data_IF_977083096016
#
_entry.id   IF_977083096016
#
_cell.length_a   1.000
_cell.length_b   1.000
_cell.length_c   1.000
_cell.angle_alpha   90.00
_cell.angle_beta   90.00
_cell.angle_gamma   90.00
#
_symmetry.space_group_name_H-M   'P 1'
#
loop_
_entity.id
_entity.type
_entity.pdbx_description
1 polymer ?
#
# COMPACT_ATOMS: atom_id res chain seq x y z
N UNK A 1 -27.19 14.92 -2.23
CA UNK A 1 -26.80 14.57 -3.65
C UNK A 1 -26.77 13.69 -4.35
N UNK A 2 -27.11 13.07 -5.54
CA UNK A 2 -27.55 11.74 -5.67
C UNK A 2 -25.98 10.91 -6.23
N UNK A 3 -26.05 9.97 -6.05
CA UNK A 3 -24.51 8.93 -6.55
C UNK A 3 -24.30 9.25 -7.92
N UNK A 4 -25.04 9.13 -8.82
CA UNK A 4 -24.56 9.51 -10.26
C UNK A 4 -23.90 10.70 -10.12
N UNK A 5 -24.47 11.94 -9.37
CA UNK A 5 -23.94 13.23 -9.46
C UNK A 5 -22.37 12.82 -9.13
N UNK A 6 -22.43 12.45 -7.78
CA UNK A 6 -20.85 12.16 -7.13
C UNK A 6 -19.66 11.33 -8.41
N UNK A 7 -20.83 9.93 -8.90
CA UNK A 7 -19.29 9.49 -9.48
C UNK A 7 -18.94 10.41 -10.68
N UNK A 8 -20.09 11.18 -11.43
CA UNK A 8 -19.59 12.32 -12.35
C UNK A 8 -18.38 13.22 -11.34
N UNK A 9 -18.64 13.90 -10.14
CA UNK A 9 -17.63 14.57 -10.13
C UNK A 9 -15.90 13.81 -9.79
N UNK A 10 -16.15 12.87 -9.21
CA UNK A 10 -15.15 12.22 -9.13
C UNK A 10 -14.05 11.50 -10.05
N UNK A 11 -14.91 11.73 -11.67
CA UNK A 11 -14.30 11.59 -12.70
C UNK A 11 -13.69 12.85 -13.41
N UNK A 12 -14.31 14.45 -13.31
CA UNK A 12 -14.18 15.15 -13.97
C UNK A 12 -13.81 16.83 -13.22
N UNK A 13 -13.65 16.16 -11.76
CA UNK A 13 -13.28 17.40 -11.29
C UNK A 13 -11.80 17.97 -11.63
N UNK A 14 -11.35 19.03 -11.50
CA UNK A 14 -10.16 19.41 -11.55
C UNK A 14 -8.75 18.67 -10.46
N UNK A 15 -9.47 18.46 -9.16
CA UNK A 15 -8.87 18.35 -8.11
C UNK A 15 -9.75 17.54 -7.38
N UNK A 16 -9.34 16.53 -6.62
CA UNK A 16 -9.71 15.79 -5.40
C UNK A 16 -8.53 15.61 -3.91
N UNK A 17 -8.95 15.62 -2.94
CA UNK A 17 -8.19 15.53 -1.96
C UNK A 17 -8.49 14.22 -0.86
N UNK A 18 -7.32 13.87 -0.72
CA UNK A 18 -7.25 12.21 -0.08
C UNK A 18 -6.54 12.70 1.03
N UNK A 19 -7.05 11.59 1.83
CA UNK A 19 -6.04 11.15 3.29
C UNK A 19 -4.82 10.18 3.23
N UNK A 20 -3.70 10.78 3.31
CA UNK A 20 -2.61 9.85 3.35
C UNK A 20 -1.82 9.45 4.66
N UNK A 21 -1.66 8.26 4.71
CA UNK A 21 -0.69 8.25 6.48
C UNK A 21 0.46 8.57 5.93
N UNK A 22 0.78 9.05 7.27
CA UNK A 22 2.46 9.44 6.92
C UNK A 22 3.77 8.09 7.71
N UNK A 23 2.48 7.43 8.50
CA UNK A 23 2.67 6.33 8.46
C UNK A 23 3.72 5.07 7.22
N UNK A 24 2.88 5.45 6.51
CA UNK A 24 3.05 4.02 5.16
C UNK A 24 3.29 5.01 3.69
N UNK A 25 3.15 6.51 3.89
CA UNK A 25 3.31 7.23 3.03
C UNK A 25 2.60 6.76 1.27
N UNK A 26 1.14 6.02 1.77
CA UNK A 26 0.15 5.41 0.92
C UNK A 26 -0.74 6.24 1.62
N UNK A 27 -2.21 5.85 0.76
CA UNK A 27 -3.12 6.27 1.45
C UNK A 27 -3.85 5.58 2.63
N UNK A 28 -4.53 6.81 3.45
CA UNK A 28 -4.76 6.26 4.67
C UNK A 28 -6.12 5.46 4.40
N UNK A 29 -6.02 3.94 4.78
CA UNK A 29 -7.11 3.08 4.81
C UNK A 29 -7.46 3.09 5.94
N UNK A 30 -9.02 2.26 5.81
CA UNK A 30 -9.95 2.38 7.14
C UNK A 30 -10.84 1.16 6.80
N UNK A 31 -11.21 0.51 7.40
CA UNK A 31 -12.44 -0.61 7.47
C UNK A 31 -13.44 0.31 7.62
N UNK A 32 -14.81 -0.23 6.67
CA UNK A 32 -16.36 0.15 6.85
C UNK A 32 -16.78 -0.43 8.00
N UNK A 33 -17.28 -0.15 9.10
CA UNK A 33 -17.58 -0.99 10.42
C UNK A 33 -19.29 -1.80 9.92
N UNK A 34 -19.65 -1.23 8.79
CA UNK A 34 -21.23 -1.98 8.64
C UNK A 34 -20.74 -2.59 7.54
N UNK A 35 -20.20 -2.22 6.09
CA UNK A 35 -19.77 -2.80 5.17
C UNK A 35 -18.70 -4.02 4.84
N UNK A 36 -17.94 -3.79 5.81
CA UNK A 36 -16.51 -4.25 5.75
C UNK A 36 -15.69 -4.11 4.66
N UNK A 37 -16.32 -2.97 3.98
CA UNK A 37 -14.97 -2.60 2.97
C UNK A 37 -14.14 -1.88 3.43
N UNK A 38 -13.07 -2.12 2.63
CA UNK A 38 -12.04 -1.30 2.93
C UNK A 38 -11.66 -0.06 1.86
N UNK A 39 -11.66 1.10 2.78
CA UNK A 39 -12.11 2.17 2.08
C UNK A 39 -10.80 3.33 2.22
N UNK A 40 -11.08 4.03 1.64
CA UNK A 40 -10.42 5.77 1.86
C UNK A 40 -11.08 6.65 1.70
N UNK A 41 -10.68 7.72 2.36
CA UNK A 41 -11.47 8.99 2.44
C UNK A 41 -10.84 10.11 1.39
N UNK A 42 -12.05 10.89 0.61
CA UNK A 42 -11.81 11.45 -0.68
C UNK A 42 -12.49 12.48 -0.28
N UNK A 43 -12.25 13.88 -0.79
CA UNK A 43 -13.29 14.98 -0.89
C UNK A 43 -12.89 15.65 -1.73
N UNK A 44 -14.02 16.45 -2.07
CA UNK A 44 -14.17 17.30 -3.29
C UNK A 44 -13.93 19.02 -3.00
N UNK A 45 -13.09 19.55 -1.75
CA UNK A 45 -12.98 20.60 -1.12
C UNK A 45 -11.76 20.42 0.12
N UNK A 46 -10.68 20.96 -0.28
CA UNK A 46 -9.49 21.26 0.40
C UNK A 46 -9.61 21.71 2.03
N UNK A 47 -10.95 22.10 2.13
CA UNK A 47 -11.11 22.26 3.66
C UNK A 47 -11.65 21.55 4.41
N UNK A 48 -12.95 20.73 3.71
CA UNK A 48 -13.17 19.10 4.56
C UNK A 48 -12.18 18.24 4.82
N UNK A 49 -11.14 17.86 3.77
CA UNK A 49 -9.99 17.17 3.80
C UNK A 49 -9.11 17.53 4.59
N UNK A 50 -8.68 18.70 5.51
CA UNK A 50 -8.09 19.50 6.74
C UNK A 50 -8.90 19.18 8.06
N UNK A 51 -10.20 19.37 7.76
CA UNK A 51 -11.07 19.26 8.81
C UNK A 51 -11.28 17.28 9.07
N UNK A 52 -10.85 16.88 8.44
CA UNK A 52 -10.97 15.29 8.64
C UNK A 52 -9.58 14.37 8.89
N UNK A 53 -8.40 15.57 8.53
CA UNK A 53 -7.11 14.90 8.76
C UNK A 53 -6.61 15.89 10.22
N UNK A 54 -7.12 16.84 10.61
CA UNK A 54 -7.29 17.39 12.35
C UNK A 54 -7.65 16.32 13.05
N UNK A 55 -9.21 15.66 13.14
CA UNK A 55 -9.79 14.76 13.61
C UNK A 55 -8.58 13.90 13.53
N UNK A 56 -8.17 12.89 13.19
CA UNK A 56 -7.12 11.92 12.98
C UNK A 56 -6.21 12.22 13.43
N UNK A 57 -5.86 13.26 13.36
CA UNK A 57 -4.24 14.05 14.29
C UNK A 57 -4.53 13.71 15.81
N UNK A 58 -5.63 13.88 16.09
CA UNK A 58 -6.08 13.94 17.23
C UNK A 58 -6.28 12.98 18.07
N UNK A 59 -6.46 12.18 17.28
CA UNK A 59 -7.01 10.50 17.66
C UNK A 59 -5.38 9.99 17.39
N UNK A 60 -4.39 10.20 17.43
CA UNK A 60 -2.82 9.53 17.19
C UNK A 60 -2.70 9.42 15.92
N UNK A 61 -3.52 9.21 15.12
CA UNK A 61 -2.81 8.68 13.81
C UNK A 61 -2.20 9.31 12.80
N UNK A 62 -0.95 9.80 12.27
CA UNK A 62 0.00 10.73 11.70
C UNK A 62 -0.93 10.20 10.03
N UNK A 63 -1.18 11.40 9.79
CA UNK A 63 -1.92 11.50 8.43
C UNK A 63 -1.76 12.95 7.63
N UNK A 64 -1.71 13.08 7.05
CA UNK A 64 -1.87 15.23 5.73
C UNK A 64 -2.73 13.99 5.05
N UNK A 65 -2.85 15.47 3.99
CA UNK A 65 -3.69 15.78 2.92
C UNK A 65 -2.71 15.59 1.68
N UNK A 66 -3.46 15.01 0.41
CA UNK A 66 -2.96 14.96 -0.83
C UNK A 66 -3.91 15.61 -1.77
N UNK A 67 -3.09 16.32 -2.82
CA UNK A 67 -4.06 16.54 -3.90
C UNK A 67 -4.34 16.04 -5.31
N UNK A 68 -4.99 15.82 -5.14
CA UNK A 68 -4.88 14.45 -6.95
C UNK A 68 -5.42 15.45 -7.93
N UNK A 69 -4.67 15.57 -8.70
CA UNK A 69 -5.06 16.82 -9.77
C UNK A 69 -5.79 15.86 -11.22
N UNK A 70 -6.80 16.08 -11.95
CA UNK A 70 -7.47 15.84 -12.90
C UNK A 70 -6.78 14.39 -13.83
N UNK A 71 -5.57 14.73 -14.21
CA UNK A 71 -4.90 14.35 -15.31
C UNK A 71 -4.45 13.28 -14.62
N UNK A 72 -4.43 12.89 -12.74
CA UNK A 72 -3.64 11.89 -12.59
C UNK A 72 -5.19 11.11 -11.87
N UNK A 73 -5.99 11.33 -11.70
CA UNK A 73 -7.85 10.46 -10.99
C UNK A 73 -7.28 9.07 -11.55
N UNK A 74 -7.23 8.75 -12.82
CA UNK A 74 -7.64 7.47 -13.15
C UNK A 74 -6.50 6.51 -12.53
N UNK A 75 -5.50 7.07 -13.04
CA UNK A 75 -4.14 6.02 -12.33
C UNK A 75 -4.66 6.06 -10.35
N UNK A 76 -4.56 7.13 -10.23
CA UNK A 76 -5.17 7.15 -8.15
C UNK A 76 -6.32 6.17 -8.54
N UNK A 77 -7.30 6.61 -8.66
CA UNK A 77 -8.20 5.05 -8.91
C UNK A 77 -7.57 3.91 -8.95
N UNK A 78 -6.90 3.26 -10.36
CA UNK A 78 -6.52 2.01 -10.63
C UNK A 78 -5.31 1.92 -9.23
N UNK A 79 -4.57 2.45 -9.11
CA UNK A 79 -3.67 2.09 -8.10
C UNK A 79 -4.07 1.18 -6.44
N UNK A 80 -6.20 1.34 -6.47
CA UNK A 80 -6.22 1.33 -5.19
C UNK A 80 -6.36 -0.25 -5.36
N UNK A 81 -6.80 -0.63 -6.27
CA UNK A 81 -6.92 -2.56 -6.59
C UNK A 81 -5.60 -2.41 -6.30
N UNK A 82 -4.59 -2.24 -6.54
CA UNK A 82 -3.29 -2.73 -6.12
C UNK A 82 -2.59 -2.56 -4.45
N UNK A 83 -3.50 -1.95 -4.31
CA UNK A 83 -3.34 -2.14 -2.43
C UNK A 83 -4.47 -2.61 -1.78
N UNK A 84 -5.46 -3.64 -2.46
CA UNK A 84 -6.70 -3.89 -2.06
C UNK A 84 -7.75 -2.99 -1.24
N UNK A 85 -7.93 -1.74 -1.78
CA UNK A 85 -8.59 -0.98 -1.28
C UNK A 85 -10.02 -1.56 -2.46
N UNK A 86 -11.36 -1.43 -1.78
CA UNK A 86 -12.09 -1.91 -2.59
C UNK A 86 -13.32 -0.54 -2.48
N UNK A 87 -13.47 0.46 -1.87
CA UNK A 87 -14.43 1.23 -1.70
C UNK A 87 -13.70 3.41 -1.61
N UNK A 88 -14.50 3.80 -1.67
CA UNK A 88 -14.15 5.13 -2.22
C UNK A 88 -15.17 6.13 -0.59
N UNK A 89 -14.92 6.50 0.07
CA UNK A 89 -15.88 7.13 1.03
C UNK A 89 -15.76 8.68 1.00
N UNK A 90 -17.02 9.09 0.56
CA UNK A 90 -17.14 10.24 -0.42
C UNK A 90 -17.02 11.41 1.04
N UNK A 91 -16.88 12.81 1.16
CA UNK A 91 -17.00 13.29 2.35
C UNK A 91 -17.56 14.97 1.41
N UNK A 92 -18.41 15.55 2.14
CA UNK A 92 -18.57 16.63 1.77
C UNK A 92 -19.42 17.39 2.69
N UNK A 93 -19.33 18.88 2.85
CA UNK A 93 -20.04 19.12 3.78
C UNK A 93 -21.43 19.53 3.67
N UNK A 94 -22.96 19.55 4.59
CA UNK A 94 -23.87 19.19 4.58
C UNK A 94 -24.56 18.28 3.97
N UNK A 95 -23.56 17.40 3.71
CA UNK A 95 -24.00 16.23 2.97
C UNK A 95 -24.32 14.98 3.40
N UNK A 96 -24.40 14.04 3.71
CA UNK A 96 -24.42 12.54 4.30
C UNK A 96 -23.81 12.20 3.53
N UNK A 97 -22.13 11.10 3.97
CA UNK A 97 -21.45 10.47 3.43
C UNK A 97 -21.78 10.03 2.29
N UNK A 98 -20.91 9.21 1.46
CA UNK A 98 -21.23 7.88 0.32
C UNK A 98 -20.03 7.67 0.20
N UNK A 99 -21.08 5.83 0.28
CA UNK A 99 -19.60 5.12 -0.15
C UNK A 99 -19.63 5.03 -1.60
N UNK A 100 -18.92 4.96 -2.52
CA UNK A 100 -18.66 4.69 -3.79
C UNK A 100 -18.05 3.30 -4.08
N UNK A 101 -18.41 2.29 -4.53
CA UNK A 101 -17.48 0.81 -5.03
C UNK A 101 -16.20 1.59 -5.91
N UNK A 102 -15.73 0.84 -6.20
CA UNK A 102 -14.25 1.20 -6.89
C UNK A 102 -14.78 1.00 -8.37
N UNK A 103 -15.29 -0.42 -8.64
CA UNK A 103 -15.69 -1.02 -9.65
C UNK A 103 -17.03 0.03 -10.52
N UNK A 104 -17.31 0.81 -9.68
CA UNK A 104 -18.40 2.43 -10.53
C UNK A 104 -17.62 2.89 -10.86
N UNK A 105 -16.12 3.41 -10.81
CA UNK A 105 -15.40 4.39 -10.58
C UNK A 105 -14.85 4.15 -11.91
N UNK A 106 -14.03 2.58 -11.93
CA UNK A 106 -13.08 2.51 -13.51
C UNK A 106 -13.20 0.74 -13.39
N UNK A 107 -13.00 0.49 -14.93
CA UNK A 107 -13.22 -1.13 -14.82
C UNK A 107 -11.92 -1.50 -14.48
N UNK A 108 -11.34 -2.58 -14.34
CA UNK A 108 -10.24 -3.21 -14.30
C UNK A 108 -10.19 -4.03 -15.43
N UNK A 109 -9.12 -4.11 -16.06
CA UNK A 109 -9.47 -5.13 -17.12
C UNK A 109 -9.14 -7.02 -16.35
N UNK A 110 -9.73 -7.93 -16.81
CA UNK A 110 -9.27 -9.47 -16.69
C UNK A 110 -7.97 -9.58 -16.95
N UNK A 111 -7.58 -10.35 -16.17
CA UNK A 111 -6.43 -11.28 -16.32
C UNK A 111 -5.80 -12.01 -17.71
N UNK A 112 -7.01 -12.65 -17.76
CA UNK A 112 -7.20 -13.23 -19.38
C UNK A 112 -6.99 -12.01 -20.52
N UNK A 113 -7.20 -11.18 -20.56
CA UNK A 113 -6.97 -9.84 -21.59
C UNK A 113 -6.09 -9.08 -21.60
N UNK A 114 -4.76 -9.34 -20.91
CA UNK A 114 -3.45 -9.17 -20.77
C UNK A 114 -2.52 -10.04 -22.12
N UNK A 115 -2.25 -8.99 -22.92
CA UNK A 115 -0.89 -9.54 -23.56
C UNK A 115 -0.47 -11.00 -23.87
N UNK A 116 -0.08 -12.21 -24.21
CA UNK A 116 0.33 -12.65 -24.43
C UNK A 116 1.48 -13.18 -23.35
N UNK A 117 1.68 -13.57 -22.76
CA UNK A 117 3.41 -13.71 -21.72
C UNK A 117 3.45 -12.37 -21.15
N UNK A 118 2.64 -11.59 -20.80
CA UNK A 118 2.50 -10.87 -19.65
C UNK A 118 1.49 -10.93 -18.13
N UNK A 119 1.81 -11.02 -17.12
CA UNK A 119 0.95 -11.64 -15.79
C UNK A 119 1.40 -9.94 -14.64
N UNK A 120 -0.02 -9.92 -14.59
CA UNK A 120 0.06 -9.01 -13.40
C UNK A 120 0.99 -9.27 -12.29
N UNK A 121 1.90 -8.45 -11.42
CA UNK A 121 2.46 -8.93 -9.85
C UNK A 121 2.23 -8.17 -9.18
N UNK A 122 0.98 -8.73 -8.70
CA UNK A 122 0.34 -7.70 -6.84
C UNK A 122 0.04 -8.92 -6.00
N UNK A 123 -0.32 -8.18 -4.92
CA UNK A 123 -0.90 -8.61 -3.62
C UNK A 123 -1.37 -7.89 -3.06
N UNK A 124 -2.71 -7.81 -3.47
CA UNK A 124 -3.30 -6.67 -2.83
C UNK A 124 -4.06 -6.82 -1.18
N UNK A 125 -3.88 -8.27 -0.91
CA UNK A 125 -4.31 -8.79 0.41
C UNK A 125 -3.28 -8.75 1.49
N UNK A 126 -1.71 -8.30 0.87
CA UNK A 126 -0.42 -8.85 1.69
C UNK A 126 -0.43 -7.08 1.75
N UNK A 127 -0.55 -6.20 1.01
CA UNK A 127 -0.36 -4.59 0.96
C UNK A 127 -0.93 -3.82 2.04
N UNK A 128 -3.05 -4.73 1.72
CA UNK A 128 -3.30 -3.61 2.34
C UNK A 128 -3.30 -4.52 3.99
N UNK A 129 -2.99 -5.61 3.99
CA UNK A 129 -2.93 -5.78 5.60
C UNK A 129 -1.88 -5.19 6.36
N UNK A 130 -0.61 -5.12 5.29
CA UNK A 130 0.78 -4.10 5.65
C UNK A 130 0.22 -2.81 6.08
N UNK A 131 -0.59 -2.16 4.99
CA UNK A 131 -1.18 -0.90 5.37
C UNK A 131 -1.93 -0.91 7.16
N UNK A 132 -2.59 -1.63 7.19
CA UNK A 132 -3.78 -1.32 8.79
C UNK A 132 -1.97 -1.68 9.72
N UNK A 133 -1.29 -2.66 9.93
CA UNK A 133 -0.30 -3.16 10.43
C UNK A 133 0.79 -1.83 11.16
N UNK A 134 1.01 -1.32 9.42
CA UNK A 134 2.09 -0.09 10.19
C UNK A 134 1.49 1.22 10.30
N UNK A 135 0.16 1.10 9.75
CA UNK A 135 -0.73 2.21 10.35
C UNK A 135 -1.07 2.09 12.14
N UNK A 136 -0.94 1.22 12.36
CA UNK A 136 -1.60 0.41 13.98
C UNK A 136 -0.03 0.93 14.45
N UNK A 137 0.86 0.39 13.87
CA UNK A 137 2.13 0.24 15.11
C UNK A 137 3.01 1.72 15.11
N UNK A 138 2.64 2.67 14.24
CA UNK A 138 3.00 3.70 14.00
C UNK A 138 2.17 4.78 14.32
N UNK A 139 1.08 4.70 15.05
CA UNK A 139 0.00 5.47 15.40
C UNK A 139 0.62 5.80 17.15
N UNK A 140 -0.09 6.39 17.90
CA UNK A 140 -0.07 7.25 18.85
C UNK A 140 -0.83 6.04 20.38
N UNK A 141 -1.24 4.89 19.62
CA UNK A 141 -2.33 4.01 19.48
C UNK A 141 -1.73 2.69 19.94
N UNK A 142 -0.51 2.39 19.48
CA UNK A 142 -0.08 0.85 19.17
C UNK A 142 -0.04 0.21 20.36
N UNK A 143 0.25 0.69 21.69
CA UNK A 143 0.03 0.12 22.75
C UNK A 143 -0.83 -0.52 23.45
N UNK A 144 -2.41 0.24 23.04
CA UNK A 144 -3.41 0.20 23.35
C UNK A 144 -3.84 -0.83 22.74
N UNK A 145 -3.39 -1.57 21.41
CA UNK A 145 -4.14 -2.38 20.47
C UNK A 145 -3.15 -3.47 20.15
N UNK A 146 -2.49 -4.04 21.03
CA UNK A 146 -1.87 -5.08 20.84
C UNK A 146 -2.25 -6.43 20.34
N UNK A 147 -3.72 -6.94 20.78
CA UNK A 147 -4.25 -7.73 20.18
C UNK A 147 -4.76 -7.79 18.57
N UNK A 148 -5.00 -6.71 18.27
CA UNK A 148 -5.41 -6.82 16.67
C UNK A 148 -3.82 -6.26 16.26
N UNK A 149 -2.66 -5.36 16.99
CA UNK A 149 -1.34 -5.66 16.16
C UNK A 149 -0.92 -7.58 16.02
N UNK A 150 -1.93 -8.49 16.86
CA UNK A 150 -1.25 -9.55 16.77
C UNK A 150 -2.04 -10.41 15.65
N UNK A 151 -2.82 -10.17 15.61
CA UNK A 151 -4.10 -10.82 14.54
C UNK A 151 -3.33 -10.37 13.06
N UNK A 152 -3.07 -8.63 12.60
CA UNK A 152 -2.88 -8.60 11.72
C UNK A 152 -1.31 -9.02 11.05
N UNK A 153 -0.84 -9.12 12.36
CA UNK A 153 0.59 -9.94 12.29
C UNK A 153 0.69 -11.34 11.62
N UNK A 154 -0.19 -11.81 11.94
CA UNK A 154 -0.50 -13.71 11.66
C UNK A 154 -1.31 -13.86 10.03
N UNK A 155 -1.74 -12.97 10.18
CA UNK A 155 -2.59 -12.75 8.54
C UNK A 155 -1.46 -11.84 7.72
N UNK A 156 -0.79 -10.93 8.30
CA UNK A 156 0.29 -10.95 7.31
C UNK A 156 1.28 -11.75 6.71
N UNK A 157 1.59 -12.62 7.94
CA UNK A 157 2.80 -14.33 7.75
C UNK A 157 2.09 -14.88 6.68
N UNK A 158 0.16 -15.10 6.98
CA UNK A 158 -0.05 -16.35 6.10
C UNK A 158 -0.51 -15.30 4.29
N UNK A 159 -0.17 -14.20 4.33
CA UNK A 159 -0.54 -13.44 2.71
C UNK A 159 0.75 -13.94 2.28
N UNK A 160 1.62 -13.23 3.07
CA UNK A 160 3.35 -13.01 2.84
C UNK A 160 3.82 -14.92 1.85
N UNK A 161 2.70 -15.72 2.98
CA UNK A 161 3.93 -17.35 2.63
C UNK A 161 3.11 -17.67 1.10
N UNK A 162 1.92 -17.38 0.21
CA UNK A 162 1.50 -17.16 -0.12
C UNK A 162 1.38 -15.89 -1.21
N UNK A 163 2.18 -15.12 -1.36
CA UNK A 163 2.95 -14.01 -2.41
C UNK A 163 3.66 -14.15 -3.48
N UNK A 164 3.59 -13.49 -4.13
CA UNK A 164 4.79 -13.90 -5.67
C UNK A 164 5.28 -12.09 -5.77
N UNK A 165 6.56 -12.00 -5.15
CA UNK A 165 7.12 -10.94 -4.94
C UNK A 165 8.20 -10.24 -6.21
N UNK A 166 8.29 -9.19 -6.51
CA UNK A 166 9.55 -8.76 -7.53
C UNK A 166 10.40 -8.34 -6.24
N UNK A 167 11.76 -9.00 -7.16
CA UNK A 167 13.31 -8.65 -6.64
C UNK A 167 13.56 -7.54 -7.59
N UNK A 168 14.39 -6.62 -6.67
CA UNK A 168 15.44 -5.97 -7.62
C UNK A 168 16.99 -6.39 -7.98
N UNK A 169 17.11 -6.31 -9.16
CA UNK A 169 18.20 -6.89 -9.50
C UNK A 169 19.35 -6.08 -10.67
N UNK A 170 20.78 -6.25 -10.28
CA UNK A 170 21.68 -4.98 -11.11
C UNK A 170 22.02 -5.87 -12.31
N UNK A 171 22.84 -4.87 -13.08
CA UNK A 171 23.13 -5.63 -14.12
C UNK A 171 23.79 -6.60 -13.92
N UNK A 172 24.96 -6.63 -13.37
CA UNK A 172 25.67 -7.69 -12.68
C UNK A 172 25.05 -9.07 -12.03
N UNK A 173 23.72 -9.41 -11.93
CA UNK A 173 22.96 -10.06 -11.39
C UNK A 173 23.08 -10.23 -10.18
N UNK A 174 23.89 -8.42 -9.14
CA UNK A 174 23.82 -9.00 -8.27
C UNK A 174 22.43 -8.53 -7.46
N UNK A 175 22.25 -8.54 -5.90
CA UNK A 175 20.90 -8.14 -5.35
C UNK A 175 21.53 -6.85 -4.32
N UNK A 176 20.48 -5.53 -4.92
CA UNK A 176 21.00 -4.28 -3.76
C UNK A 176 20.53 -4.42 -2.50
N UNK A 177 21.04 -4.47 -1.41
CA UNK A 177 20.93 -3.96 -0.06
C UNK A 177 20.75 -2.91 0.67
N UNK A 178 19.44 -2.67 1.29
CA UNK A 178 19.36 -1.54 2.32
C UNK A 178 19.97 -1.87 4.00
N UNK A 179 20.84 -0.93 4.11
CA UNK A 179 21.71 -1.26 5.04
C UNK A 179 20.55 -0.21 6.11
N UNK A 180 19.76 -0.86 7.76
CA UNK A 180 19.41 -0.36 8.59
C UNK A 180 19.88 -0.83 9.69
N UNK A 181 19.62 0.28 10.82
CA UNK A 181 20.12 -0.39 12.14
C UNK A 181 18.83 -1.07 12.96
N UNK A 182 19.33 -1.52 13.60
CA UNK A 182 18.40 -2.86 14.32
C UNK A 182 18.70 -2.18 15.93
N UNK A 183 18.19 -2.82 16.62
CA UNK A 183 17.57 -2.51 18.00
C UNK A 183 18.66 -2.05 19.00
N UNK A 184 20.18 -2.61 18.51
CA UNK A 184 21.53 -2.27 18.99
C UNK A 184 22.40 -1.61 18.21
N UNK A 185 21.64 -0.80 17.58
CA UNK A 185 22.49 0.42 16.53
C UNK A 185 23.32 -0.44 15.72
N UNK A 186 23.08 -1.81 15.72
CA UNK A 186 24.44 -2.64 14.37
C UNK A 186 23.41 -2.30 12.70
N UNK A 187 24.81 -1.91 12.00
CA UNK A 187 23.87 -2.09 10.38
C UNK A 187 23.65 -3.64 9.98
N UNK A 188 22.35 -3.32 9.83
CA UNK A 188 21.80 -4.71 9.32
C UNK A 188 21.48 -4.67 7.84
N UNK A 189 21.49 -5.74 7.25
CA UNK A 189 21.41 -5.44 5.51
C UNK A 189 20.23 -6.55 5.44
N UNK A 190 19.54 -5.45 4.68
CA UNK A 190 17.84 -6.11 4.11
C UNK A 190 17.81 -6.06 2.75
N UNK A 191 17.37 -7.47 2.24
CA UNK A 191 16.75 -7.39 0.60
C UNK A 191 15.84 -6.78 0.50
N UNK A 192 15.41 -5.97 -0.62
CA UNK A 192 14.24 -4.98 -1.22
C UNK A 192 13.14 -6.35 -1.74
N UNK A 193 12.43 -6.06 -1.60
CA UNK A 193 11.37 -6.97 -2.14
C UNK A 193 9.77 -5.79 -2.16
N UNK A 194 9.28 -6.42 -3.66
CA UNK A 194 8.19 -5.60 -3.74
C UNK A 194 6.87 -6.40 -4.04
N UNK A 195 5.92 -5.77 -3.34
CA UNK A 195 4.37 -6.40 -3.89
C UNK A 195 3.83 -6.49 -5.46
N UNK A 196 4.02 -5.19 -5.93
CA UNK A 196 4.03 -4.57 -7.48
C UNK A 196 4.69 -3.94 -7.97
N UNK A 197 4.60 -3.73 -9.43
CA UNK A 197 5.61 -3.28 -10.07
C UNK A 197 5.52 -1.43 -10.08
N UNK A 198 4.35 -0.82 -9.39
CA UNK A 198 4.50 0.43 -8.89
C UNK A 198 5.33 0.54 -7.80
N UNK A 199 5.38 -0.35 -6.61
CA UNK A 199 6.28 -0.11 -5.54
C UNK A 199 7.72 -0.23 -6.42
N UNK A 200 7.97 -1.41 -6.76
CA UNK A 200 9.29 -1.66 -7.68
C UNK A 200 10.21 -0.40 -8.50
N UNK A 201 8.78 0.66 -8.65
CA UNK A 201 9.30 1.89 -10.10
C UNK A 201 9.45 3.07 -8.93
N UNK A 202 8.73 3.28 -8.16
CA UNK A 202 9.09 4.22 -7.11
C UNK A 202 10.70 4.06 -6.35
N UNK A 203 11.14 2.48 -5.67
CA UNK A 203 12.53 2.31 -5.98
C UNK A 203 13.18 2.21 -6.84
N UNK A 204 13.18 1.94 -8.29
CA UNK A 204 13.98 1.86 -9.51
C UNK A 204 14.24 3.36 -10.35
N UNK A 205 14.15 4.54 -9.60
CA UNK A 205 13.98 5.76 -9.97
C UNK A 205 14.91 5.86 -11.31
N UNK A 206 16.02 5.32 -10.94
CA UNK A 206 17.34 5.67 -12.18
C UNK A 206 16.91 4.64 -12.95
N UNK A 207 16.16 3.56 -13.30
CA UNK A 207 15.93 2.82 -14.58
C UNK A 207 17.25 1.46 -14.59
N UNK A 208 17.63 1.61 -13.52
CA UNK A 208 19.14 0.55 -13.58
C UNK A 208 18.83 -0.85 -12.86
N UNK A 209 17.63 -1.24 -12.30
CA UNK A 209 17.44 -2.35 -11.85
C UNK A 209 16.47 -3.40 -12.49
N UNK A 210 16.43 -4.65 -12.47
CA UNK A 210 15.83 -5.11 -13.21
C UNK A 210 14.63 -5.69 -12.39
N UNK A 211 13.35 -6.36 -12.78
CA UNK A 211 12.36 -6.39 -12.03
C UNK A 211 12.86 -8.32 -11.76
N UNK A 212 12.78 -9.06 -10.95
CA UNK A 212 13.04 -11.13 -10.59
C UNK A 212 11.59 -10.93 -10.04
N UNK A 213 10.54 -11.70 -10.66
CA UNK A 213 9.51 -12.01 -10.05
C UNK A 213 9.75 -13.79 -9.01
N UNK A 214 9.59 -13.48 -8.51
CA UNK A 214 9.71 -14.78 -7.07
C UNK A 214 8.65 -14.90 -6.41
N UNK A 215 7.80 -16.30 -6.44
CA UNK A 215 7.14 -16.67 -5.49
C UNK A 215 7.78 -17.14 -4.35
N UNK A 216 7.01 -16.85 -2.76
CA UNK A 216 7.63 -16.91 -1.50
C UNK A 216 8.50 -18.37 -1.30
N UNK A 217 7.59 -19.11 -1.61
CA UNK A 217 8.37 -20.22 -1.56
C UNK A 217 9.99 -20.41 -2.13
N UNK A 218 10.59 -19.44 -3.09
CA UNK A 218 11.88 -19.80 -3.72
C UNK A 218 12.62 -18.30 -3.13
N UNK A 219 11.85 -17.50 -2.67
CA UNK A 219 12.47 -16.50 -2.05
C UNK A 219 13.70 -16.33 -1.19
N UNK A 220 13.64 -17.66 -0.51
CA UNK A 220 15.34 -18.15 0.47
C UNK A 220 16.48 -18.84 -0.67
N UNK A 221 15.53 -18.79 -2.04
CA UNK A 221 17.25 -19.24 -3.02
C UNK A 221 17.57 -18.50 -3.74
N UNK A 222 16.96 -16.66 -3.52
CA UNK A 222 17.40 -15.97 -4.48
C UNK A 222 17.72 -14.44 -3.26
N UNK A 223 17.75 -14.64 -2.32
CA UNK A 223 18.32 -14.12 -0.84
C UNK A 223 20.01 -13.50 -1.38
N UNK A 224 20.38 -12.92 -0.58
CA UNK A 224 21.50 -12.18 -0.78
C UNK A 224 21.91 -13.31 0.59
N UNK A 225 23.63 -13.09 0.69
CA UNK A 225 24.15 -13.99 1.90
C UNK A 225 24.45 -13.17 3.16
N UNK A 226 24.36 -11.95 2.74
CA UNK A 226 24.58 -10.53 3.82
C UNK A 226 22.73 -10.39 4.22
N UNK A 227 21.79 -10.74 3.43
CA UNK A 227 20.69 -10.26 4.01
C UNK A 227 20.34 -11.05 5.14
N UNK A 228 19.82 -9.97 6.07
CA UNK A 228 19.07 -10.63 7.58
C UNK A 228 17.33 -11.20 7.15
N UNK A 229 17.15 -10.48 6.18
CA UNK A 229 15.35 -10.44 6.16
C UNK A 229 15.28 -9.73 4.43
N UNK A 230 14.06 -9.39 4.31
CA UNK A 230 13.42 -8.38 3.12
C UNK A 230 13.28 -7.26 4.11
N UNK A 231 12.80 -6.07 3.22
CA UNK A 231 12.19 -5.00 3.35
C UNK A 231 11.19 -4.93 2.47
N UNK A 232 9.57 -4.92 2.45
CA UNK A 232 8.90 -4.86 1.24
C UNK A 232 8.23 -3.20 1.31
N UNK A 233 8.45 -3.13 0.31
CA UNK A 233 7.58 -2.13 -0.40
C UNK A 233 9.00 -0.33 0.57
N UNK A 234 9.81 -0.79 0.69
CA UNK A 234 10.95 0.10 1.30
C UNK A 234 10.36 2.02 1.24
N UNK A 235 9.79 2.24 -0.01
CA UNK A 235 9.29 3.55 -0.20
C UNK A 235 7.79 4.06 0.35
N UNK A 236 7.26 2.56 0.26
CA UNK A 236 6.56 2.73 1.05
C UNK A 236 5.76 2.48 2.45
N UNK A 237 5.23 1.01 2.46
CA UNK A 237 4.56 0.36 3.80
C UNK A 237 5.89 0.22 4.51
N UNK A 238 7.40 0.03 4.10
CA UNK A 238 8.50 -0.10 4.85
C UNK A 238 8.23 -1.36 5.64
N UNK A 239 8.00 -2.18 5.41
CA UNK A 239 7.86 -3.29 6.28
C UNK A 239 9.30 -4.81 6.20
N UNK A 240 9.32 -4.98 7.63
CA UNK A 240 10.54 -5.62 7.97
C UNK A 240 9.85 -7.00 7.68
N UNK A 241 10.10 -7.82 7.12
CA UNK A 241 9.89 -9.42 6.89
C UNK A 241 11.23 -10.59 7.40
N UNK A 242 11.09 -11.39 8.70
CA UNK A 242 12.24 -12.64 8.58
C UNK A 242 11.74 -13.54 7.28
N UNK A 243 13.05 -14.00 6.89
CA UNK A 243 13.01 -15.13 5.73
C UNK A 243 13.42 -16.06 6.74
N UNK A 244 13.44 -17.25 6.93
CA UNK A 244 14.05 -18.47 6.95
C UNK A 244 15.04 -18.69 5.99
N UNK A 245 16.04 -18.37 6.06
CA UNK A 245 17.37 -19.03 5.09
C UNK A 245 17.23 -20.97 5.19
N UNK A 246 17.39 -21.60 3.66
CA UNK A 246 17.33 -22.90 3.16
C UNK A 246 18.86 -23.11 4.20
N UNK A 247 19.25 -23.98 5.20
CA UNK A 247 20.47 -24.37 6.00
C UNK A 247 20.84 -24.89 4.20
N UNK A 248 22.52 -24.58 4.26
CA UNK A 248 22.90 -25.12 2.99
C UNK A 248 24.35 -26.20 3.56
#
# INVERSE_FOLDING_TARGET
MNKTVILSLLKISKEIYCIMSAATKMQYVQCNPETFDDEILVFLKEEEAKEKAAELLKEGNPVHIAKIPQKNLLGFYASLYVIGVNSIRVKMQYEPEMVIQLHELITRPADDKLPEGQKRIENPAFHLTALYFMQLMRSAKAKDRQEEAKELSEELAAHFAKGTFIVAVQEDNKIPLLKQKDGNLKDVAFQPIFTDMPEFMKFNMTKKLKPLVVEMKKLPEVMAKEAKGVVVNAMGVNLIMQVEKKKS
#
